data_IF_723817730470
#
_entry.id   IF_723817730470
#
_cell.length_a   1.000
_cell.length_b   1.000
_cell.length_c   1.000
_cell.angle_alpha   90.00
_cell.angle_beta   90.00
_cell.angle_gamma   90.00
#
_symmetry.space_group_name_H-M   'P 1'
#
loop_
_entity.id
_entity.type
_entity.pdbx_description
1 polymer ?
#
# COMPACT_ATOMS: atom_id res chain seq x y z
N UNK A 1 -1.34 8.18 9.25
CA UNK A 1 -0.10 8.31 10.69
C UNK A 1 -0.26 9.71 11.40
N UNK A 2 -0.38 9.52 12.45
CA UNK A 2 -0.82 10.26 13.52
C UNK A 2 0.55 10.62 14.31
N UNK A 3 1.25 12.03 13.71
CA UNK A 3 2.55 12.36 14.09
C UNK A 3 2.72 12.88 15.47
N UNK A 4 3.41 12.46 16.14
CA UNK A 4 4.11 12.65 17.47
C UNK A 4 5.18 13.52 17.76
N UNK A 5 4.84 14.93 17.75
CA UNK A 5 5.72 15.62 18.16
C UNK A 5 7.27 15.26 19.42
N UNK A 6 6.22 14.83 20.49
CA UNK A 6 7.05 14.51 21.23
C UNK A 6 7.89 12.98 21.61
N UNK A 7 7.48 12.07 20.80
CA UNK A 7 8.17 11.35 19.95
C UNK A 7 9.12 11.35 18.99
N UNK A 8 8.92 12.27 18.34
CA UNK A 8 9.74 12.68 16.88
C UNK A 8 11.26 13.98 17.38
N UNK A 9 10.79 14.70 18.38
CA UNK A 9 11.54 15.87 18.56
C UNK A 9 12.75 15.28 19.85
N UNK A 10 11.64 15.19 20.82
CA UNK A 10 12.26 14.36 22.13
C UNK A 10 13.03 13.45 22.21
N UNK A 11 12.57 12.33 21.24
CA UNK A 11 13.16 11.41 21.62
C UNK A 11 13.99 10.56 20.05
N UNK A 12 13.21 10.70 18.75
CA UNK A 12 14.29 10.07 17.33
C UNK A 12 15.34 11.29 17.24
N UNK A 13 14.97 12.59 16.75
CA UNK A 13 16.07 13.59 16.70
C UNK A 13 16.87 14.22 17.69
N UNK A 14 16.70 13.06 18.99
CA UNK A 14 18.14 13.14 19.72
C UNK A 14 18.81 12.53 19.67
N UNK A 15 18.37 10.96 18.97
CA UNK A 15 19.46 10.09 18.79
C UNK A 15 20.54 10.42 17.64
N UNK A 16 21.73 9.54 18.41
CA UNK A 16 23.09 10.26 17.60
C UNK A 16 23.53 9.88 16.20
N UNK A 17 21.98 8.50 15.92
CA UNK A 17 22.17 7.79 14.55
C UNK A 17 21.01 8.51 13.56
N UNK A 18 20.23 9.27 14.04
CA UNK A 18 18.77 9.99 13.42
C UNK A 18 19.51 11.21 13.11
N UNK A 19 19.45 12.18 14.25
CA UNK A 19 19.99 13.68 14.27
C UNK A 19 20.13 13.85 12.92
N UNK A 20 20.95 13.24 12.27
CA UNK A 20 21.54 14.05 11.03
C UNK A 20 20.24 14.11 9.79
N UNK A 21 19.39 13.28 10.34
CA UNK A 21 18.29 13.35 9.25
C UNK A 21 16.87 14.81 10.11
N UNK A 22 17.21 15.16 11.42
CA UNK A 22 16.41 15.69 11.99
C UNK A 22 15.89 17.15 11.22
N UNK A 23 15.01 17.53 10.60
CA UNK A 23 15.17 18.99 10.00
C UNK A 23 15.57 20.08 11.14
N UNK A 24 16.07 21.46 10.96
CA UNK A 24 16.60 22.14 11.46
C UNK A 24 15.73 22.97 12.07
N UNK A 25 14.60 23.37 11.99
CA UNK A 25 13.23 24.02 12.22
C UNK A 25 11.95 23.24 12.03
N UNK A 26 10.76 24.08 12.51
CA UNK A 26 9.74 23.37 12.33
C UNK A 26 9.18 23.55 10.64
N UNK A 27 9.90 24.30 10.24
CA UNK A 27 9.47 24.56 8.80
C UNK A 27 10.20 23.14 7.92
N UNK A 28 10.84 22.30 8.09
CA UNK A 28 11.16 20.95 7.56
C UNK A 28 9.27 20.33 7.74
N UNK A 29 9.09 20.16 8.31
CA UNK A 29 8.08 19.57 8.51
C UNK A 29 6.64 20.33 8.70
N UNK A 30 6.70 21.73 7.96
CA UNK A 30 5.77 22.27 8.62
C UNK A 30 5.73 23.42 7.10
N UNK A 31 4.49 24.60 7.01
CA UNK A 31 4.48 25.29 5.47
C UNK A 31 3.42 25.60 6.21
N UNK A 32 3.38 27.37 5.97
CA UNK A 32 2.83 28.31 6.36
C UNK A 32 1.94 28.58 4.23
N UNK A 33 0.57 29.09 4.78
CA UNK A 33 -0.26 28.84 3.41
C UNK A 33 0.13 30.30 2.87
N UNK A 34 -0.19 30.81 1.89
CA UNK A 34 0.05 31.91 1.05
C UNK A 34 -0.15 33.67 1.86
N UNK A 35 -1.25 32.96 3.10
CA UNK A 35 -1.04 34.27 3.70
C UNK A 35 -0.15 34.70 5.28
N UNK A 36 0.43 33.38 5.56
CA UNK A 36 0.83 33.23 6.47
C UNK A 36 0.18 33.18 7.47
N UNK A 37 -0.94 33.15 7.70
CA UNK A 37 -2.04 32.97 8.57
C UNK A 37 -2.18 31.46 8.98
N UNK A 38 -2.28 30.28 8.05
CA UNK A 38 -2.43 28.71 8.61
C UNK A 38 -0.99 28.31 8.43
N UNK A 39 -0.79 27.31 9.61
CA UNK A 39 0.58 26.63 9.25
C UNK A 39 -0.02 24.79 9.02
N UNK A 40 0.84 24.78 7.64
CA UNK A 40 -0.19 23.59 7.11
C UNK A 40 1.04 22.57 6.89
N UNK A 41 0.83 20.93 7.33
CA UNK A 41 1.80 19.73 7.29
C UNK A 41 2.42 20.01 5.86
N UNK A 42 3.75 19.47 5.78
CA UNK A 42 3.72 19.15 4.57
C UNK A 42 3.30 17.85 3.82
N UNK A 43 3.74 17.26 2.84
CA UNK A 43 3.17 16.42 2.61
C UNK A 43 4.06 15.35 3.02
N UNK A 44 4.29 13.76 3.05
CA UNK A 44 4.58 12.71 3.28
C UNK A 44 5.78 12.73 2.52
N UNK A 45 5.63 12.64 1.48
CA UNK A 45 7.26 12.57 0.67
C UNK A 45 8.48 13.63 1.12
N UNK A 46 7.21 15.18 0.95
CA UNK A 46 8.78 16.56 1.22
C UNK A 46 9.23 16.11 2.59
N UNK A 47 8.58 15.58 3.84
CA UNK A 47 8.98 15.91 5.11
C UNK A 47 9.38 14.61 5.67
N UNK A 48 8.75 13.43 5.78
CA UNK A 48 8.79 12.17 6.32
C UNK A 48 9.35 10.89 5.55
N UNK A 49 8.96 11.47 4.30
CA UNK A 49 9.32 10.16 3.38
C UNK A 49 11.13 10.17 3.33
N UNK A 50 11.84 10.88 2.38
CA UNK A 50 13.19 11.20 2.06
C UNK A 50 14.23 10.80 3.29
N UNK A 51 14.18 10.53 4.04
CA UNK A 51 15.41 10.03 5.02
C UNK A 51 15.02 9.25 6.05
N UNK A 52 13.66 9.09 6.38
CA UNK A 52 13.37 8.05 7.43
C UNK A 52 11.97 7.21 7.43
N UNK A 53 11.47 7.09 6.23
CA UNK A 53 9.86 6.75 6.37
C UNK A 53 10.17 6.13 5.31
N UNK A 54 10.50 6.30 3.97
CA UNK A 54 10.34 5.57 2.65
C UNK A 54 10.70 4.53 2.80
N UNK A 55 12.01 3.87 3.38
CA UNK A 55 12.58 2.57 3.45
C UNK A 55 11.22 1.93 4.28
N UNK A 56 10.73 2.18 5.24
CA UNK A 56 9.65 1.65 6.24
C UNK A 56 8.44 1.52 5.57
N UNK A 57 8.46 2.25 4.63
CA UNK A 57 7.28 1.75 3.62
C UNK A 57 7.40 0.74 2.32
N UNK A 58 8.28 1.00 1.56
CA UNK A 58 8.28 0.78 0.78
C UNK A 58 10.13 -0.50 0.24
N UNK A 59 10.25 -0.27 1.35
CA UNK A 59 11.76 -0.89 1.26
C UNK A 59 11.93 -2.48 2.17
N UNK A 60 13.31 -2.97 1.94
CA UNK A 60 13.75 -3.89 2.76
C UNK A 60 13.47 -3.85 3.87
N UNK A 61 13.38 -2.22 4.42
CA UNK A 61 13.44 -1.90 6.41
C UNK A 61 12.45 -2.18 6.70
N UNK A 62 10.68 -2.83 6.11
CA UNK A 62 9.39 -2.80 6.37
C UNK A 62 9.40 -3.84 7.87
N UNK A 63 10.01 -4.54 8.07
CA UNK A 63 9.94 -5.76 9.12
C UNK A 63 10.51 -4.83 10.23
N UNK A 64 11.02 -3.85 10.59
CA UNK A 64 11.26 -2.87 11.66
C UNK A 64 10.34 -1.35 12.08
N UNK A 65 9.46 -1.50 11.06
CA UNK A 65 8.25 -0.41 10.91
C UNK A 65 7.28 -0.35 11.94
N UNK A 66 7.13 0.63 12.80
CA UNK A 66 5.97 0.72 13.89
C UNK A 66 5.03 1.55 13.21
N UNK A 67 3.99 0.89 12.83
CA UNK A 67 2.64 1.60 11.96
C UNK A 67 1.56 0.20 11.24
N UNK A 68 1.11 0.49 10.91
CA UNK A 68 0.00 0.23 10.22
C UNK A 68 0.66 -0.49 8.62
N UNK A 69 0.65 -1.43 7.88
CA UNK A 69 0.91 -2.07 6.66
C UNK A 69 -0.32 -1.33 6.22
N UNK A 70 -0.16 -0.79 5.31
CA UNK A 70 -1.44 -0.18 4.16
C UNK A 70 -1.10 -0.71 3.02
N UNK A 71 -0.04 -1.41 2.54
CA UNK A 71 0.25 -1.63 1.10
C UNK A 71 0.89 -3.37 0.80
N UNK A 72 0.88 -4.19 0.48
CA UNK A 72 1.96 -5.17 0.55
C UNK A 72 1.80 -6.22 -0.71
N UNK A 73 2.61 -7.02 -1.31
CA UNK A 73 2.58 -7.71 -2.21
C UNK A 73 2.46 -8.90 -1.71
N UNK A 74 1.21 -9.87 -1.24
CA UNK A 74 1.41 -10.74 -0.86
C UNK A 74 1.88 -11.97 -1.11
N UNK A 75 2.27 -12.94 -0.38
CA UNK A 75 3.72 -14.13 -0.78
C UNK A 75 2.25 -15.27 -1.77
N UNK A 76 2.06 -15.67 -2.81
CA UNK A 76 1.78 -16.88 -3.31
C UNK A 76 2.82 -17.71 -4.34
N UNK A 77 2.44 -19.15 -4.09
CA UNK A 77 3.03 -20.14 -5.18
C UNK A 77 2.95 -20.46 -6.36
N UNK A 78 3.65 -19.33 -6.92
CA UNK A 78 3.95 -18.70 -8.51
C UNK A 78 4.00 -20.13 -9.24
N UNK A 79 5.28 -21.13 -8.59
CA UNK A 79 5.34 -21.88 -9.28
C UNK A 79 4.32 -23.13 -9.66
N UNK A 80 3.65 -23.43 -8.37
CA UNK A 80 2.35 -24.21 -8.96
C UNK A 80 1.52 -23.73 -9.44
N UNK A 81 1.21 -22.23 -9.36
CA UNK A 81 -0.12 -21.75 -10.56
C UNK A 81 0.56 -21.77 -12.13
N UNK A 82 1.94 -21.67 -12.44
CA UNK A 82 2.32 -21.92 -13.52
C UNK A 82 2.67 -23.25 -14.31
N UNK A 83 2.64 -24.45 -13.52
CA UNK A 83 2.29 -25.56 -13.63
C UNK A 83 1.22 -26.23 -14.03
N UNK A 84 0.19 -24.96 -13.70
CA UNK A 84 -1.16 -25.19 -14.26
C UNK A 84 -1.84 -24.50 -15.20
N UNK A 85 -0.51 -24.09 -15.75
CA UNK A 85 -0.97 -23.02 -17.23
C UNK A 85 -1.62 -21.46 -16.91
N UNK A 86 -1.75 -21.48 -15.32
CA UNK A 86 -2.21 -20.07 -14.68
C UNK A 86 -1.41 -19.13 -14.60
N UNK A 87 -1.76 -18.52 -16.05
CA UNK A 87 -0.78 -17.10 -16.31
C UNK A 87 -1.40 -15.55 -15.13
N UNK A 88 -0.38 -15.18 -14.03
CA UNK A 88 -0.41 -14.07 -13.41
C UNK A 88 0.56 -12.99 -13.86
N UNK A 89 1.61 -13.27 -14.62
CA UNK A 89 1.87 -12.52 -15.48
C UNK A 89 3.45 -12.33 -14.28
N UNK A 90 4.48 -11.52 -14.13
CA UNK A 90 5.28 -11.26 -13.48
C UNK A 90 4.88 -10.66 -11.77
N UNK A 91 5.46 -11.60 -10.78
CA UNK A 91 5.31 -11.66 -9.44
C UNK A 91 6.36 -11.71 -8.54
N UNK A 92 6.97 -10.54 -7.55
CA UNK A 92 8.43 -10.45 -6.84
C UNK A 92 8.47 -11.84 -6.11
N UNK A 93 9.04 -12.55 -6.42
CA UNK A 93 9.58 -13.48 -5.82
C UNK A 93 10.27 -13.51 -4.06
N UNK A 94 10.48 -12.85 -3.92
CA UNK A 94 10.71 -12.22 -2.52
C UNK A 94 9.19 -11.89 -1.81
N UNK A 95 8.31 -11.72 -2.58
CA UNK A 95 6.69 -11.61 -1.92
C UNK A 95 6.78 -12.92 -0.69
N UNK A 96 6.44 -12.71 0.90
CA UNK A 96 5.94 -13.26 1.85
C UNK A 96 4.94 -12.76 3.09
N UNK A 97 4.42 -11.67 2.55
CA UNK A 97 3.33 -10.44 3.02
C UNK A 97 1.99 -11.41 3.17
N UNK A 98 1.36 -11.15 3.96
CA UNK A 98 -0.50 -10.89 3.65
C UNK A 98 -0.88 -10.06 3.27
N UNK A 99 -2.12 -10.20 2.86
CA UNK A 99 -2.94 -9.16 2.17
C UNK A 99 -3.18 -8.11 3.48
N UNK A 100 -2.70 -7.25 3.60
CA UNK A 100 -2.72 -5.76 4.75
C UNK A 100 -4.69 -5.90 5.01
N UNK A 101 -5.35 -5.34 6.04
CA UNK A 101 -6.66 -5.03 6.17
C UNK A 101 -7.18 -4.20 5.47
N UNK A 102 -6.40 -2.77 5.17
CA UNK A 102 -6.93 -1.79 4.73
C UNK A 102 -6.55 -2.04 2.67
N UNK A 103 -5.86 -2.64 2.45
CA UNK A 103 -5.72 -2.94 1.24
C UNK A 103 -6.67 -4.47 0.87
N UNK A 104 -6.94 -5.04 1.42
CA UNK A 104 -7.95 -6.09 1.66
C UNK A 104 -9.75 -5.24 1.77
N UNK A 105 -10.00 -4.18 2.58
CA UNK A 105 -10.86 -3.63 1.85
C UNK A 105 -10.95 -2.99 0.94
N UNK A 106 -10.11 -2.13 0.44
CA UNK A 106 -9.79 -1.56 -1.32
C UNK A 106 -10.12 -2.72 -2.73
N UNK A 107 -9.56 -3.98 -2.16
CA UNK A 107 -9.95 -5.43 -3.00
C UNK A 107 -11.82 -5.44 -3.18
N UNK A 108 -12.06 -5.88 -1.77
CA UNK A 108 -13.56 -5.39 -2.11
C UNK A 108 -14.51 -5.01 -2.73
N UNK A 109 -13.84 -4.00 -3.13
CA UNK A 109 -14.54 -3.06 -4.80
C UNK A 109 -14.79 -3.69 -5.34
N UNK A 110 -13.73 -4.99 -6.14
CA UNK A 110 -13.75 -5.54 -7.08
C UNK A 110 -14.59 -6.45 -6.48
N UNK A 111 -15.84 -6.54 -7.80
CA UNK A 111 -17.01 -8.39 -7.58
C UNK A 111 -16.19 -9.73 -7.70
N UNK A 112 -15.00 -9.22 -8.42
CA UNK A 112 -14.45 -10.93 -8.60
C UNK A 112 -13.38 -11.16 -7.46
N UNK A 113 -13.02 -10.07 -7.20
CA UNK A 113 -12.47 -10.63 -5.88
C UNK A 113 -13.23 -10.84 -4.49
N UNK A 114 -14.34 -10.32 -4.45
CA UNK A 114 -15.35 -10.83 -3.23
C UNK A 114 -16.08 -11.64 -3.17
N UNK A 115 -15.76 -12.29 -5.04
CA UNK A 115 -16.55 -13.94 -5.00
C UNK A 115 -16.11 -14.80 -4.77
N UNK A 116 -14.21 -14.62 -4.53
CA UNK A 116 -13.31 -15.54 -4.13
C UNK A 116 -12.97 -15.11 -2.59
N UNK A 117 -13.30 -14.68 -2.32
CA UNK A 117 -12.49 -14.27 -0.46
C UNK A 117 -12.96 -15.24 0.67
N UNK A 118 -14.41 -15.98 0.45
CA UNK A 118 -14.75 -16.77 1.39
C UNK A 118 -14.13 -18.42 1.03
N UNK A 119 -13.27 -18.21 -0.61
CA UNK A 119 -12.11 -19.26 -0.56
C UNK A 119 -11.00 -19.39 -0.22
N UNK A 120 -10.83 -17.95 -0.50
CA UNK A 120 -9.18 -17.48 0.03
C UNK A 120 -9.48 -17.57 1.84
N UNK A 121 -10.00 -17.30 2.05
CA UNK A 121 -9.92 -17.38 3.61
C UNK A 121 -9.73 -19.20 4.46
N UNK A 122 -9.82 -19.73 3.50
CA UNK A 122 -9.92 -21.16 3.66
C UNK A 122 -8.35 -22.00 3.51
N UNK A 123 -7.36 -21.14 2.80
CA UNK A 123 -6.22 -21.58 2.40
C UNK A 123 -5.15 -21.18 3.33
N UNK A 124 -4.63 -21.92 4.18
CA UNK A 124 -4.11 -21.80 5.30
C UNK A 124 -2.31 -21.66 5.02
N UNK A 125 -1.82 -21.74 3.74
CA UNK A 125 -0.58 -20.49 3.48
C UNK A 125 -0.46 -20.76 1.64
N UNK A 126 -0.92 -19.70 1.23
CA UNK A 126 -0.98 -18.89 0.07
C UNK A 126 0.35 -19.61 -0.81
N UNK A 127 1.73 -19.66 -0.11
CA UNK A 127 3.18 -20.16 -0.33
C UNK A 127 3.15 -21.54 -0.49
N UNK A 128 2.42 -22.45 -0.51
CA UNK A 128 1.99 -23.84 -0.55
C UNK A 128 0.84 -23.99 -1.34
N UNK A 129 0.91 -24.45 -2.40
CA UNK A 129 -0.27 -24.95 -3.25
C UNK A 129 -0.50 -26.08 -4.23
N UNK A 130 0.55 -27.22 -3.18
CA UNK A 130 0.90 -28.38 -4.02
C UNK A 130 -0.64 -29.03 -3.54
N UNK A 131 -1.07 -29.20 -2.66
CA UNK A 131 -2.82 -30.17 -2.28
C UNK A 131 -3.48 -29.16 -2.51
N UNK A 132 -3.63 -27.96 -3.08
CA UNK A 132 -4.67 -26.77 -3.62
C UNK A 132 -5.89 -27.51 -4.08
N UNK A 133 -6.93 -27.75 -4.19
CA UNK A 133 -8.06 -27.08 -4.89
C UNK A 133 -7.85 -26.75 -6.43
N UNK A 134 -8.89 -27.09 -7.86
CA UNK A 134 -9.00 -25.89 -8.58
C UNK A 134 -9.56 -24.62 -8.53
N UNK A 135 -10.36 -24.82 -7.00
CA UNK A 135 -10.93 -23.28 -6.97
C UNK A 135 -10.00 -22.50 -6.21
N UNK A 136 -9.08 -23.17 -5.43
CA UNK A 136 -8.17 -22.76 -4.55
C UNK A 136 -7.20 -21.77 -4.98
N UNK A 137 -6.79 -22.46 -6.06
CA UNK A 137 -5.82 -21.97 -6.85
C UNK A 137 -6.62 -20.74 -7.96
N UNK A 138 -7.79 -21.07 -8.73
CA UNK A 138 -8.29 -20.20 -9.20
C UNK A 138 -8.52 -18.53 -8.19
N UNK A 139 -9.20 -19.07 -7.27
CA UNK A 139 -8.98 -18.15 -6.49
C UNK A 139 -7.58 -17.13 -5.89
N UNK A 140 -6.50 -18.07 -6.09
CA UNK A 140 -5.06 -17.23 -5.62
C UNK A 140 -5.19 -16.76 -7.09
N UNK A 141 -4.96 -17.02 -8.22
CA UNK A 141 -5.36 -16.35 -9.54
C UNK A 141 -5.53 -14.73 -9.72
N UNK A 142 -7.27 -15.07 -9.24
CA UNK A 142 -8.06 -13.64 -8.61
C UNK A 142 -7.58 -12.86 -8.09
N UNK A 143 -6.86 -13.58 -6.82
CA UNK A 143 -6.26 -12.34 -5.97
C UNK A 143 -5.17 -11.39 -6.44
N UNK A 144 -4.04 -12.51 -7.31
CA UNK A 144 -3.03 -11.69 -8.08
C UNK A 144 -3.38 -11.08 -9.24
N UNK A 145 -4.64 -10.99 -9.68
CA UNK A 145 -4.64 -10.04 -10.80
C UNK A 145 -5.75 -8.71 -10.30
N UNK A 146 -6.32 -9.12 -9.00
CA UNK A 146 -7.14 -8.10 -8.28
C UNK A 146 -6.01 -6.77 -7.78
N UNK A 147 -5.10 -7.42 -6.91
CA UNK A 147 -3.75 -6.87 -6.62
C UNK A 147 -3.17 -6.10 -7.63
N UNK A 148 -2.33 -6.52 -8.80
CA UNK A 148 -1.90 -5.75 -9.92
C UNK A 148 -3.07 -4.28 -10.44
N UNK A 149 -4.80 -5.20 -10.53
CA UNK A 149 -5.50 -4.27 -10.87
C UNK A 149 -5.66 -2.69 -10.28
N UNK A 150 -5.66 -2.99 -9.03
CA UNK A 150 -5.62 -2.41 -7.70
C UNK A 150 -4.70 -1.34 -7.80
N UNK A 151 -3.44 -1.92 -7.62
CA UNK A 151 -1.94 -0.87 -7.81
C UNK A 151 -2.14 0.34 -9.16
N UNK A 152 -2.30 -0.31 -10.33
CA UNK A 152 -2.72 -0.08 -11.36
C UNK A 152 -3.01 1.31 -11.67
N UNK A 153 -4.58 0.92 -10.91
CA UNK A 153 -5.33 2.14 -10.68
C UNK A 153 -5.18 3.23 -9.90
N UNK A 154 -4.37 3.25 -8.84
CA UNK A 154 -3.61 3.65 -8.18
C UNK A 154 -2.65 4.46 -8.77
N UNK A 155 -1.85 3.81 -9.60
CA UNK A 155 -1.12 4.35 -10.54
C UNK A 155 -1.20 5.93 -11.35
N UNK A 156 -2.34 4.76 -12.27
CA UNK A 156 -2.92 5.81 -13.30
C UNK A 156 -4.01 6.75 -13.15
N UNK A 157 -4.61 6.93 -11.50
CA UNK A 157 -5.66 7.60 -11.23
C UNK A 157 -5.66 8.26 -9.99
N UNK A 158 -4.71 7.95 -9.43
CA UNK A 158 -4.11 8.56 -7.89
C UNK A 158 -5.24 8.37 -7.15
N UNK A 159 -5.02 9.34 -6.11
CA UNK A 159 -6.04 9.74 -5.40
C UNK A 159 -7.51 9.05 -5.98
N UNK A 160 -8.30 9.40 -6.79
CA UNK A 160 -9.36 8.99 -7.62
C UNK A 160 -9.82 7.46 -7.67
N UNK A 161 -8.85 6.35 -7.85
CA UNK A 161 -8.69 5.34 -7.50
C UNK A 161 -9.38 4.85 -6.65
N UNK A 162 -8.65 5.27 -5.24
CA UNK A 162 -9.12 5.00 -3.77
C UNK A 162 -10.09 5.43 -3.42
N UNK A 163 -10.84 6.64 -3.57
CA UNK A 163 -11.99 7.33 -3.60
C UNK A 163 -13.01 6.54 -4.32
N UNK A 164 -12.52 5.95 -5.60
CA UNK A 164 -13.42 5.07 -6.23
C UNK A 164 -13.99 3.81 -5.53
N UNK A 165 -13.23 3.22 -4.95
CA UNK A 165 -12.96 1.94 -4.34
C UNK A 165 -13.44 2.03 -2.72
N UNK A 166 -13.24 3.06 -2.35
CA UNK A 166 -14.07 3.19 -0.97
C UNK A 166 -15.28 3.37 -1.10
N UNK A 167 -15.54 4.31 -2.16
CA UNK A 167 -17.53 4.84 -2.14
C UNK A 167 -18.06 3.77 -2.73
N UNK A 168 -17.63 2.48 -3.56
CA UNK A 168 -18.13 1.16 -3.57
C UNK A 168 -18.00 0.06 -2.75
N UNK A 169 -17.19 0.13 -1.75
CA UNK A 169 -17.56 -0.71 -0.71
C UNK A 169 -18.63 -0.26 0.30
N UNK A 170 -18.58 1.35 0.69
CA UNK A 170 -19.28 1.93 1.56
C UNK A 170 -21.00 1.91 0.93
N UNK A 171 -20.58 1.47 -0.43
CA UNK A 171 -22.41 1.83 -0.98
C UNK A 171 -22.62 3.60 -1.07
N UNK A 172 -22.03 4.24 -0.39
CA UNK A 172 -22.10 5.83 -0.83
C UNK A 172 -20.97 6.67 -0.76
N UNK A 173 -21.67 7.74 -1.51
CA UNK A 173 -20.62 8.95 -2.09
C UNK A 173 -19.80 9.06 -0.10
N UNK A 174 -18.68 9.76 -0.66
CA UNK A 174 -17.61 9.82 0.40
C UNK A 174 -18.24 11.48 0.75
N UNK A 175 -17.78 12.25 2.15
CA UNK A 175 -18.21 13.84 2.44
C UNK A 175 -16.43 13.70 1.87
N UNK A 176 -16.53 15.85 2.14
CA UNK A 176 -15.68 16.02 1.54
C UNK A 176 -14.41 15.80 2.98
N UNK A 177 -14.86 16.17 3.84
CA UNK A 177 -13.77 15.84 5.09
C UNK A 177 -13.45 14.02 4.97
N UNK A 178 -13.89 12.88 4.87
CA UNK A 178 -13.59 11.82 4.58
C UNK A 178 -12.72 11.68 3.52
N UNK A 179 -12.81 12.47 2.48
CA UNK A 179 -12.09 12.32 1.46
C UNK A 179 -10.67 12.96 1.68
N UNK A 180 -10.58 13.95 2.26
CA UNK A 180 -9.42 14.83 2.63
C UNK A 180 -8.36 13.71 3.78
N UNK A 181 -9.34 13.34 4.47
CA UNK A 181 -9.01 12.80 5.86
C UNK A 181 -8.14 11.51 4.93
N UNK A 182 -8.76 10.55 4.66
CA UNK A 182 -8.26 9.85 3.55
C UNK A 182 -7.04 9.75 3.04
N UNK A 183 -7.11 10.71 2.11
CA UNK A 183 -5.27 11.58 1.04
C UNK A 183 -4.39 11.79 1.97
N UNK A 184 -4.86 12.85 3.09
CA UNK A 184 -3.54 13.13 3.84
C UNK A 184 -3.26 11.89 4.47
N UNK A 185 -3.72 10.66 4.69
CA UNK A 185 -3.20 9.46 5.61
C UNK A 185 -2.21 8.59 4.55
N UNK A 186 -2.12 9.23 2.64
CA UNK A 186 -1.44 8.08 2.04
C UNK A 186 -0.84 8.69 1.59
N UNK A 187 0.95 8.41 1.45
CA UNK A 187 2.19 8.77 0.59
C UNK A 187 1.72 8.45 -0.97
N UNK A 188 0.80 8.70 -2.02
CA UNK A 188 0.44 8.27 -2.97
C UNK A 188 1.77 8.07 -3.96
N UNK A 189 3.22 9.09 -3.82
CA UNK A 189 4.45 8.77 -4.59
C UNK A 189 4.98 7.85 -3.92
N UNK A 190 5.28 7.57 -2.88
CA UNK A 190 5.88 6.00 -2.36
C UNK A 190 5.36 4.86 -2.79
N UNK A 191 3.30 4.75 -2.83
CA UNK A 191 2.62 4.21 -3.40
C UNK A 191 3.03 3.90 -4.84
N UNK A 192 3.03 4.70 -5.42
CA UNK A 192 3.57 4.52 -7.04
C UNK A 192 5.01 4.06 -7.45
N UNK A 193 5.86 4.95 -6.47
CA UNK A 193 7.17 4.64 -6.39
C UNK A 193 7.05 2.41 -6.06
N UNK A 194 6.66 2.23 -5.62
CA UNK A 194 6.51 0.94 -4.33
C UNK A 194 5.75 -0.27 -5.81
N UNK A 195 5.16 0.06 -6.31
CA UNK A 195 4.36 -0.61 -7.49
C UNK A 195 5.00 -0.19 -8.69
N UNK A 196 6.28 0.52 -8.96
CA UNK A 196 6.96 0.16 -10.18
C UNK A 196 8.43 -0.82 -9.85
N UNK A 197 8.43 -0.84 -8.40
CA UNK A 197 9.87 -2.00 -8.11
C UNK A 197 8.85 -3.43 -8.12
N UNK A 198 7.92 -3.20 -7.39
CA UNK A 198 6.54 -4.72 -7.26
C UNK A 198 7.16 -5.34 -8.73
N UNK A 199 6.03 -4.56 -9.58
CA UNK A 199 5.74 -4.49 -10.97
C UNK A 199 5.92 -3.91 -12.08
N UNK A 200 7.23 -3.97 -12.44
CA UNK A 200 7.89 -3.16 -13.40
C UNK A 200 6.60 -3.32 -14.88
N UNK A 201 6.23 -4.68 -14.74
CA UNK A 201 5.79 -4.38 -16.46
C UNK A 201 4.58 -4.70 -16.34
N UNK A 202 3.82 -4.14 -15.32
CA UNK A 202 1.89 -4.07 -14.83
C UNK A 202 1.66 -2.98 -16.42
N UNK A 203 2.16 -2.18 -16.80
CA UNK A 203 1.33 -1.54 -17.55
C UNK A 203 1.35 -1.77 -19.34
N UNK A 204 2.05 -3.16 -19.23
CA UNK A 204 1.65 -4.17 -20.71
C UNK A 204 1.03 -5.51 -20.29
N UNK A 205 0.98 -5.87 -18.70
CA UNK A 205 0.22 -6.80 -18.72
C UNK A 205 -1.33 -6.56 -18.46
N UNK A 206 -1.74 -5.49 -18.22
CA UNK A 206 -3.31 -5.26 -18.18
C UNK A 206 -3.55 -4.32 -19.39
N UNK A 207 -4.04 -4.93 -20.26
CA UNK A 207 -4.72 -4.09 -21.32
C UNK A 207 -5.86 -4.83 -21.55
#
# INVERSE_FOLDING_TARGET
>A
IQFDHTSHIDKHFRDKKIAKFAPDDCRGCHETDANGALMRIKSFESSCGGGCHEEQVAGAGRASAKGMVVFAVPGLDVASLREQDIAIGEWPDYAEDTVPPFMNFLLSADPKYRAVQTVLAKIDDPLDLSDASEAEIAAVATLAWSVKSLLFDIRAEGVGALHGRVREVLGRPMTAVEKTELTALLPFDTIAAAQREWFPTLGTEIR
#
